data_IF_636394933532
#
_entry.id   IF_636394933532
#
_cell.length_a   1.000
_cell.length_b   1.000
_cell.length_c   1.000
_cell.angle_alpha   90.00
_cell.angle_beta   90.00
_cell.angle_gamma   90.00
#
_symmetry.space_group_name_H-M   'P 1'
#
loop_
_entity.id
_entity.type
_entity.pdbx_description
1 polymer ?
#
# COMPACT_ATOMS: atom_id res chain seq x y z
N UNK A 1 -3.06 -26.37 -10.41
CA UNK A 1 -4.38 -25.55 -10.45
C UNK A 1 -3.69 -23.60 -10.79
N UNK A 2 -4.46 -22.88 -11.40
CA UNK A 2 -4.25 -21.50 -12.03
C UNK A 2 -3.32 -20.87 -11.71
N UNK A 3 -2.79 -19.79 -11.67
CA UNK A 3 -2.37 -18.77 -11.42
C UNK A 3 -3.27 -17.22 -10.91
N UNK A 4 -3.01 -16.29 -10.21
CA UNK A 4 -4.06 -15.31 -9.99
C UNK A 4 -4.17 -14.35 -11.09
N UNK A 5 -4.48 -14.22 -11.80
CA UNK A 5 -4.82 -13.34 -13.13
C UNK A 5 -4.79 -11.95 -12.86
N UNK A 6 -5.49 -11.75 -11.91
CA UNK A 6 -5.47 -10.23 -11.42
C UNK A 6 -3.95 -9.65 -11.11
N UNK A 7 -3.27 -10.03 -9.95
CA UNK A 7 -2.19 -10.26 -9.41
C UNK A 7 -0.93 -10.37 -10.36
N UNK A 8 -0.61 -11.43 -10.78
CA UNK A 8 0.64 -11.76 -11.30
C UNK A 8 0.82 -10.91 -12.86
N UNK A 9 -0.75 -10.47 -13.33
CA UNK A 9 -0.32 -9.74 -14.62
C UNK A 9 -0.39 -8.26 -14.74
N UNK A 10 -0.05 -7.30 -14.69
CA UNK A 10 -0.10 -5.69 -14.87
C UNK A 10 -0.64 -5.53 -15.90
N UNK A 11 -2.04 -4.99 -15.74
CA UNK A 11 -3.11 -4.67 -16.95
C UNK A 11 -2.55 -3.87 -18.40
N UNK A 12 -3.03 -4.49 -19.56
CA UNK A 12 -2.49 -3.89 -20.53
C UNK A 12 -2.44 -2.49 -20.57
N UNK A 13 -1.29 -1.93 -21.31
CA UNK A 13 -1.32 -0.38 -21.59
C UNK A 13 -2.46 -0.08 -22.59
N UNK A 14 -3.42 1.29 -22.29
CA UNK A 14 -4.44 1.80 -22.86
C UNK A 14 -3.94 2.22 -24.33
N UNK A 15 -4.36 1.50 -25.43
CA UNK A 15 -3.78 1.97 -26.74
C UNK A 15 -3.66 3.50 -26.62
N UNK A 16 -2.63 3.43 -27.23
CA UNK A 16 -2.17 5.21 -27.29
C UNK A 16 -3.05 5.76 -28.47
N UNK A 17 -3.28 5.68 -29.41
CA UNK A 17 -4.67 6.36 -30.35
C UNK A 17 -5.68 5.49 -30.13
N UNK A 18 -7.27 5.43 -30.35
CA UNK A 18 -7.95 5.69 -30.19
C UNK A 18 -9.00 6.86 -29.98
N UNK A 19 -10.48 6.26 -29.96
CA UNK A 19 -11.46 6.60 -29.48
C UNK A 19 -12.35 6.46 -27.82
N UNK A 20 -12.10 7.27 -27.13
CA UNK A 20 -12.24 6.95 -25.78
C UNK A 20 -14.26 7.33 -25.70
N UNK A 21 -14.81 6.45 -25.18
CA UNK A 21 -16.13 6.52 -25.24
C UNK A 21 -16.53 6.90 -23.77
N UNK A 22 -17.18 7.62 -23.25
CA UNK A 22 -17.69 8.12 -21.84
C UNK A 22 -19.39 8.29 -21.52
N UNK A 23 -19.82 7.83 -21.21
CA UNK A 23 -20.55 7.61 -20.43
C UNK A 23 -21.59 8.74 -19.23
N UNK A 24 -21.53 9.86 -19.41
CA UNK A 24 -21.64 10.73 -18.08
C UNK A 24 -23.28 10.40 -17.60
N UNK A 25 -23.53 10.25 -16.43
CA UNK A 25 -24.74 9.58 -15.79
C UNK A 25 -25.80 11.02 -15.61
N UNK A 26 -24.91 12.06 -15.04
CA UNK A 26 -26.08 13.32 -15.18
C UNK A 26 -25.43 14.34 -16.15
N UNK A 27 -26.52 15.16 -16.10
CA UNK A 27 -26.41 16.08 -17.24
C UNK A 27 -25.48 17.56 -16.94
N UNK A 28 -24.94 17.41 -15.85
CA UNK A 28 -24.34 18.25 -15.30
C UNK A 28 -22.78 18.30 -15.60
N UNK A 29 -22.79 16.76 -15.01
CA UNK A 29 -21.00 16.36 -15.48
C UNK A 29 -21.13 16.35 -16.83
N UNK A 30 -21.80 16.11 -18.02
CA UNK A 30 -21.66 15.96 -19.50
C UNK A 30 -21.26 17.23 -19.40
N UNK A 31 -21.83 18.20 -19.05
CA UNK A 31 -21.69 19.73 -19.10
C UNK A 31 -20.36 20.24 -18.95
N UNK A 32 -19.76 19.77 -17.75
CA UNK A 32 -18.64 20.15 -17.47
C UNK A 32 -17.68 19.39 -17.89
N UNK A 33 -18.06 18.01 -18.67
CA UNK A 33 -16.58 17.01 -19.33
C UNK A 33 -16.31 17.98 -20.86
N UNK A 34 -17.61 18.02 -21.20
CA UNK A 34 -17.45 18.89 -22.75
C UNK A 34 -17.23 20.38 -22.59
N UNK A 35 -17.42 20.91 -21.81
CA UNK A 35 -16.26 22.13 -21.16
C UNK A 35 -14.88 22.18 -21.27
N UNK A 36 -14.44 21.31 -20.44
CA UNK A 36 -13.10 21.34 -20.31
C UNK A 36 -12.56 20.14 -21.95
N UNK A 37 -12.84 19.37 -22.50
CA UNK A 37 -12.64 18.81 -23.79
C UNK A 37 -12.77 19.81 -24.89
N UNK A 38 -13.38 20.95 -24.87
CA UNK A 38 -13.07 21.98 -25.89
C UNK A 38 -12.18 22.82 -25.47
N UNK A 39 -11.83 22.77 -24.59
CA UNK A 39 -10.13 23.86 -23.94
C UNK A 39 -8.89 22.69 -23.84
N UNK A 40 -9.24 21.43 -24.27
CA UNK A 40 -7.85 20.11 -24.23
C UNK A 40 -7.74 20.12 -26.21
N UNK A 41 -8.56 20.80 -26.99
CA UNK A 41 -8.26 20.74 -28.39
C UNK A 41 -8.47 19.74 -29.11
N UNK A 42 -8.76 18.51 -28.54
CA UNK A 42 -8.98 17.31 -28.73
C UNK A 42 -10.18 16.98 -29.80
N UNK A 43 -10.75 16.40 -30.95
CA UNK A 43 -11.98 16.04 -31.36
C UNK A 43 -12.65 15.45 -30.56
N UNK A 44 -14.06 15.80 -30.40
CA UNK A 44 -15.28 15.09 -29.52
C UNK A 44 -16.39 15.12 -30.03
N UNK A 45 -17.31 14.39 -30.01
CA UNK A 45 -18.88 14.82 -30.60
C UNK A 45 -20.05 13.49 -29.93
N UNK A 46 -20.95 13.80 -30.32
CA UNK A 46 -21.54 12.84 -29.34
C UNK A 46 -22.62 11.47 -30.07
N UNK A 47 -21.95 10.51 -30.60
CA UNK A 47 -22.40 9.33 -31.14
C UNK A 47 -23.62 8.24 -31.15
N UNK A 48 -23.87 8.59 -29.38
CA UNK A 48 -24.83 8.42 -28.96
C UNK A 48 -25.59 9.44 -27.88
N UNK A 49 -26.95 8.87 -27.51
CA UNK A 49 -27.32 9.87 -26.66
C UNK A 49 -26.54 9.60 -25.59
N UNK A 50 -26.41 10.30 -24.11
CA UNK A 50 -25.80 10.70 -23.36
C UNK A 50 -24.21 9.74 -23.56
N UNK A 51 -24.18 9.72 -24.58
CA UNK A 51 -22.36 9.19 -24.54
C UNK A 51 -21.53 10.23 -25.37
N UNK A 52 -20.19 10.28 -24.80
CA UNK A 52 -19.42 11.04 -25.83
C UNK A 52 -18.26 10.28 -26.32
N UNK A 53 -17.81 10.46 -27.26
CA UNK A 53 -16.49 10.19 -27.80
C UNK A 53 -15.36 11.08 -28.24
N UNK A 54 -14.28 10.84 -27.77
CA UNK A 54 -13.00 11.84 -28.08
C UNK A 54 -12.32 11.02 -28.70
N UNK A 55 -11.90 11.30 -29.50
CA UNK A 55 -10.70 11.25 -30.65
C UNK A 55 -9.83 11.55 -29.74
N UNK A 56 -8.62 10.01 -29.91
CA UNK A 56 -7.32 10.44 -29.24
C UNK A 56 -6.16 10.02 -29.93
N UNK A 57 -5.17 11.56 -30.34
CA UNK A 57 -3.72 11.06 -31.02
C UNK A 57 -3.12 10.23 -29.80
N UNK A 58 -1.74 10.09 -30.33
CA UNK A 58 -0.69 10.02 -29.06
C UNK A 58 -0.31 10.71 -28.57
N UNK A 59 -0.44 9.94 -26.81
CA UNK A 59 -0.06 11.02 -25.88
C UNK A 59 -1.15 12.12 -25.62
N UNK A 60 -2.05 11.84 -26.37
CA UNK A 60 -3.78 12.36 -25.54
C UNK A 60 -4.40 12.16 -24.73
N UNK A 61 -4.18 10.83 -24.32
CA UNK A 61 -4.97 10.16 -23.10
C UNK A 61 -4.05 10.87 -21.92
N UNK A 62 -3.09 11.01 -21.73
CA UNK A 62 -2.05 11.81 -20.67
C UNK A 62 -2.99 13.26 -20.65
N UNK A 63 -2.80 13.97 -21.83
CA UNK A 63 -3.58 15.71 -21.75
C UNK A 63 -4.28 15.64 -21.27
N UNK A 64 -5.46 14.67 -21.74
CA UNK A 64 -6.65 14.64 -21.44
C UNK A 64 -7.08 13.99 -19.94
N UNK A 65 -5.95 13.40 -19.28
CA UNK A 65 -5.87 12.67 -18.18
C UNK A 65 -5.43 14.12 -16.98
N UNK A 66 -4.51 14.59 -17.11
CA UNK A 66 -4.27 16.13 -16.54
C UNK A 66 -5.66 16.65 -16.53
N UNK A 67 -5.87 17.01 -17.23
CA UNK A 67 -6.94 18.23 -17.70
C UNK A 67 -8.60 17.67 -16.86
N UNK A 68 -8.59 16.51 -16.77
CA UNK A 68 -10.08 16.11 -16.68
C UNK A 68 -10.09 16.02 -15.37
N UNK A 69 -8.64 15.14 -14.76
CA UNK A 69 -8.12 14.52 -13.16
C UNK A 69 -8.43 16.23 -11.93
N UNK A 70 -8.33 17.40 -12.83
CA UNK A 70 -8.05 18.49 -11.99
C UNK A 70 -9.26 19.41 -12.59
N UNK A 71 -9.65 19.03 -13.24
CA UNK A 71 -11.34 20.22 -13.69
C UNK A 71 -12.30 19.32 -12.74
N UNK A 72 -12.61 18.67 -12.85
CA UNK A 72 -13.59 17.72 -12.21
C UNK A 72 -13.24 17.02 -11.01
N UNK A 73 -14.18 16.47 -9.80
CA UNK A 73 -13.92 15.85 -8.75
C UNK A 73 -14.10 14.34 -8.91
N UNK A 74 -13.61 13.59 -8.08
CA UNK A 74 -13.25 12.08 -7.82
C UNK A 74 -14.72 11.56 -8.50
N UNK A 75 -15.67 12.07 -7.33
CA UNK A 75 -16.99 11.30 -7.78
C UNK A 75 -17.85 11.55 -8.89
N UNK A 76 -17.62 12.77 -9.05
CA UNK A 76 -18.15 12.71 -11.04
C UNK A 76 -17.43 11.72 -12.33
N UNK A 77 -15.80 11.51 -11.91
CA UNK A 77 -15.29 10.94 -12.75
C UNK A 77 -15.87 9.07 -12.53
N UNK A 78 -15.67 8.70 -11.21
CA UNK A 78 -16.30 7.49 -10.93
C UNK A 78 -17.60 6.95 -11.37
N UNK A 79 -18.23 8.31 -11.16
CA UNK A 79 -19.62 7.75 -11.64
C UNK A 79 -19.63 7.83 -13.64
N UNK A 80 -18.88 8.35 -13.76
CA UNK A 80 -18.30 8.40 -15.22
C UNK A 80 -18.16 6.69 -16.07
N UNK A 81 -18.90 6.13 -16.90
CA UNK A 81 -18.46 4.89 -17.47
C UNK A 81 -18.06 4.87 -18.28
N UNK A 82 -16.43 4.50 -18.94
CA UNK A 82 -15.36 5.11 -19.95
C UNK A 82 -14.91 3.37 -20.67
N UNK A 83 -14.74 3.45 -21.69
CA UNK A 83 -14.08 2.52 -22.46
C UNK A 83 -12.90 3.14 -23.82
N UNK A 84 -11.79 2.75 -23.76
CA UNK A 84 -11.06 2.89 -24.74
C UNK A 84 -10.94 2.24 -25.57
N UNK A 85 -11.20 2.43 -27.27
CA UNK A 85 -11.36 1.58 -28.38
C UNK A 85 -10.33 1.73 -29.20
N UNK A 86 -10.06 0.96 -29.85
CA UNK A 86 -8.71 1.09 -30.63
C UNK A 86 -8.79 1.53 -32.08
N UNK A 87 -8.29 2.81 -32.97
CA UNK A 87 -8.67 3.44 -34.17
C UNK A 87 -9.04 2.28 -35.05
N UNK A 88 -10.39 2.28 -35.69
CA UNK A 88 -11.36 1.80 -36.61
C UNK A 88 -11.51 0.38 -35.88
N UNK A 89 -11.16 0.21 -34.62
CA UNK A 89 -11.94 -1.45 -33.78
C UNK A 89 -13.70 -1.11 -33.69
N UNK A 90 -14.34 -2.11 -33.67
CA UNK A 90 -15.59 -2.05 -33.13
C UNK A 90 -15.66 -2.27 -31.55
N UNK A 91 -16.62 -1.92 -31.06
CA UNK A 91 -17.21 -1.77 -29.57
C UNK A 91 -18.20 -2.91 -29.66
N UNK A 92 -17.65 -4.46 -29.18
CA UNK A 92 -18.25 -5.39 -29.11
C UNK A 92 -18.67 -6.01 -27.78
N UNK A 93 -18.97 -6.91 -27.84
CA UNK A 93 -19.26 -7.36 -25.92
C UNK A 93 -17.97 -7.65 -25.21
N UNK A 94 -16.78 -8.32 -26.15
CA UNK A 94 -15.89 -8.29 -25.60
C UNK A 94 -14.94 -7.30 -24.92
N UNK A 95 -15.54 -5.47 -26.07
CA UNK A 95 -15.50 -4.63 -25.11
C UNK A 95 -15.48 -4.14 -24.03
N UNK A 96 -17.05 -4.59 -23.63
CA UNK A 96 -17.88 -4.33 -22.56
C UNK A 96 -17.17 -4.88 -20.71
N UNK A 97 -16.38 -5.88 -21.38
CA UNK A 97 -15.81 -6.45 -20.38
C UNK A 97 -14.99 -5.36 -19.91
N UNK A 98 -14.24 -4.38 -20.37
CA UNK A 98 -12.99 -3.60 -20.43
C UNK A 98 -13.72 -2.05 -19.89
N UNK A 99 -14.70 -1.79 -19.92
CA UNK A 99 -15.25 -0.78 -19.31
C UNK A 99 -14.87 -0.45 -18.03
N UNK A 100 -14.50 0.34 -17.62
CA UNK A 100 -14.09 1.19 -16.11
C UNK A 100 -14.40 2.36 -16.19
N UNK A 101 -14.78 2.92 -14.75
CA UNK A 101 -14.71 4.01 -14.75
C UNK A 101 -13.91 5.23 -15.00
N UNK A 102 -14.40 6.17 -15.48
CA UNK A 102 -13.15 7.13 -16.13
C UNK A 102 -11.89 7.75 -14.81
N UNK A 103 -12.06 7.57 -14.00
CA UNK A 103 -11.23 8.06 -12.94
C UNK A 103 -10.32 6.69 -12.94
N UNK A 104 -10.37 5.78 -12.56
CA UNK A 104 -9.40 4.62 -12.96
C UNK A 104 -8.78 4.53 -14.12
N UNK A 105 -9.77 4.96 -15.73
CA UNK A 105 -9.04 5.15 -16.66
C UNK A 105 -8.17 6.42 -16.90
N UNK A 106 -8.01 7.57 -16.01
CA UNK A 106 -7.01 8.30 -16.52
C UNK A 106 -6.31 8.16 -15.83
N UNK A 107 -6.21 7.92 -14.63
CA UNK A 107 -5.48 7.60 -13.44
C UNK A 107 -4.58 6.38 -14.30
N UNK A 108 -5.01 5.67 -15.22
CA UNK A 108 -3.81 4.12 -15.47
C UNK A 108 -2.88 5.46 -16.00
N UNK A 109 -3.20 6.26 -17.12
CA UNK A 109 -2.39 7.21 -18.08
C UNK A 109 -1.41 8.10 -17.50
N UNK A 110 -1.86 9.01 -16.41
CA UNK A 110 -1.42 9.54 -15.28
C UNK A 110 0.25 8.58 -14.48
N UNK A 111 -0.31 7.78 -14.09
CA UNK A 111 0.60 6.50 -13.00
C UNK A 111 0.99 5.71 -13.72
N UNK A 112 0.51 6.17 -14.90
CA UNK A 112 2.47 5.02 -16.49
C UNK A 112 3.68 4.57 -15.77
N UNK A 113 4.22 5.79 -15.32
CA UNK A 113 4.80 5.62 -14.59
C UNK A 113 5.56 4.10 -13.75
N UNK A 114 4.29 4.35 -12.48
CA UNK A 114 4.52 3.18 -11.46
C UNK A 114 4.48 1.88 -12.40
N UNK A 115 3.47 1.31 -13.23
CA UNK A 115 3.82 -0.17 -14.23
C UNK A 115 5.00 0.08 -14.59
N UNK A 116 6.04 1.14 -15.08
CA UNK A 116 7.41 0.87 -15.87
C UNK A 116 7.57 0.68 -14.49
N UNK A 117 7.71 1.16 -13.47
CA UNK A 117 8.77 0.98 -12.52
C UNK A 117 8.48 -0.84 -12.24
N UNK A 118 7.35 -1.25 -12.38
CA UNK A 118 7.02 -2.90 -11.92
C UNK A 118 7.79 -3.68 -12.64
N UNK A 119 6.90 -2.70 -14.46
CA UNK A 119 7.43 -4.06 -15.33
C UNK A 119 9.06 -4.15 -15.77
N UNK A 120 10.00 -2.71 -15.03
CA UNK A 120 11.80 -2.54 -15.27
C UNK A 120 12.30 -3.43 -13.88
N UNK A 121 11.53 -4.00 -12.88
CA UNK A 121 11.80 -4.73 -11.62
C UNK A 121 12.31 -3.13 -10.96
N UNK A 122 12.02 -2.54 -10.72
CA UNK A 122 12.63 -1.16 -9.95
C UNK A 122 12.26 -1.13 -9.20
N UNK A 123 11.79 -1.88 -8.17
CA UNK A 123 11.56 -2.02 -6.72
C UNK A 123 12.62 -2.14 -6.18
N UNK A 124 12.95 -1.67 -4.72
CA UNK A 124 13.83 -1.62 -3.94
C UNK A 124 13.41 -1.85 -2.63
N UNK A 125 14.09 -2.61 -2.07
CA UNK A 125 13.56 -2.51 -0.31
C UNK A 125 14.81 -1.80 0.75
N UNK A 126 14.56 -0.89 1.29
CA UNK A 126 15.17 -0.01 2.38
C UNK A 126 14.71 -0.84 3.53
N UNK A 127 15.55 -1.47 4.78
CA UNK A 127 15.51 -2.05 6.08
C UNK A 127 15.68 -0.87 6.87
N UNK A 128 14.55 -1.11 8.13
CA UNK A 128 14.41 0.29 9.29
C UNK A 128 14.66 -1.14 10.44
N UNK A 129 15.61 -1.07 11.66
CA UNK A 129 15.59 -2.10 12.44
C UNK A 129 14.68 -1.80 13.44
N UNK A 130 14.33 -2.90 13.95
CA UNK A 130 13.44 -2.70 15.66
C UNK A 130 14.17 -3.63 16.31
N UNK A 131 14.29 -2.30 17.34
CA UNK A 131 15.52 -3.02 18.74
C UNK A 131 14.96 -3.10 20.14
N UNK A 132 15.23 -4.29 20.80
CA UNK A 132 15.18 -4.32 21.76
C UNK A 132 15.09 -2.73 23.20
N UNK A 133 14.10 -2.28 23.54
CA UNK A 133 14.26 -1.26 24.42
C UNK A 133 14.90 -1.36 25.65
N UNK A 134 15.32 -2.31 26.27
CA UNK A 134 16.28 -3.04 26.99
C UNK A 134 17.27 -2.99 26.65
N UNK A 135 17.75 -3.35 25.57
CA UNK A 135 19.17 -3.34 24.63
C UNK A 135 19.25 -2.65 23.53
N UNK A 136 19.25 -1.23 23.09
CA UNK A 136 18.86 -0.97 21.81
C UNK A 136 20.38 -1.06 20.75
N UNK A 137 21.29 -1.81 21.34
CA UNK A 137 22.24 -2.34 20.42
C UNK A 137 21.88 -3.50 19.87
N UNK A 138 20.82 -4.11 20.79
CA UNK A 138 20.34 -5.50 19.98
C UNK A 138 19.25 -5.29 18.78
N UNK A 139 19.33 -5.82 17.42
CA UNK A 139 18.20 -5.80 16.84
C UNK A 139 17.10 -7.18 16.85
N UNK A 140 16.32 -6.96 16.94
CA UNK A 140 15.20 -7.97 17.29
C UNK A 140 14.72 -8.29 16.01
N UNK A 141 14.02 -7.07 14.82
CA UNK A 141 14.18 -7.42 13.63
C UNK A 141 14.40 -6.10 12.37
N UNK A 142 13.91 -6.73 11.34
CA UNK A 142 14.08 -5.26 10.22
C UNK A 142 12.58 -5.26 9.74
N UNK A 143 11.97 -4.31 9.13
CA UNK A 143 10.63 -3.99 8.57
C UNK A 143 11.36 -3.74 6.73
N UNK A 144 10.84 -4.15 6.27
CA UNK A 144 10.92 -4.31 4.84
C UNK A 144 10.08 -3.20 4.39
N UNK A 145 10.84 -1.69 3.65
CA UNK A 145 10.17 -0.55 3.51
C UNK A 145 10.65 -0.11 2.20
N UNK A 146 8.97 -0.75 1.34
CA UNK A 146 9.34 -0.66 -0.36
C UNK A 146 9.62 0.79 -1.15
N UNK A 147 10.63 0.94 -2.18
CA UNK A 147 10.72 2.28 -2.71
C UNK A 147 10.43 1.88 -3.85
N UNK A 148 9.97 2.83 -4.95
CA UNK A 148 10.67 2.92 -6.10
C UNK A 148 11.79 3.75 -6.74
N UNK A 149 12.11 3.01 -7.77
CA UNK A 149 13.24 3.86 -8.57
C UNK A 149 12.85 4.18 -9.67
N UNK A 150 12.71 5.61 -9.89
CA UNK A 150 12.10 6.42 -11.08
C UNK A 150 13.24 6.44 -12.27
N UNK A 151 13.02 6.98 -13.46
CA UNK A 151 13.93 6.86 -14.48
C UNK A 151 14.88 7.75 -14.30
N UNK A 152 14.77 8.74 -13.17
CA UNK A 152 16.11 9.47 -12.92
C UNK A 152 17.03 9.35 -11.52
N UNK A 153 16.61 7.91 -11.56
CA UNK A 153 17.17 6.87 -10.35
C UNK A 153 16.89 7.53 -9.04
N UNK A 154 16.12 8.18 -8.56
CA UNK A 154 15.76 8.95 -7.58
C UNK A 154 14.35 7.90 -7.12
N UNK A 155 14.67 8.09 -5.26
CA UNK A 155 13.61 7.05 -4.63
C UNK A 155 12.27 7.68 -4.83
N UNK A 156 11.08 6.67 -5.02
CA UNK A 156 10.04 7.08 -4.74
C UNK A 156 9.79 6.55 -3.19
N UNK A 157 8.91 7.09 -2.96
CA UNK A 157 8.49 6.72 -1.49
C UNK A 157 7.19 5.75 -1.26
N UNK A 158 6.92 4.62 -0.57
CA UNK A 158 5.79 3.76 -0.68
C UNK A 158 4.50 5.07 -0.56
N UNK A 159 4.24 5.90 0.07
CA UNK A 159 2.94 6.41 0.25
C UNK A 159 2.72 6.92 -1.24
N UNK A 160 3.36 7.43 -2.21
CA UNK A 160 3.63 8.77 -3.75
C UNK A 160 2.88 6.67 -4.36
N UNK A 161 3.69 5.81 -4.00
CA UNK A 161 3.40 4.19 -5.01
C UNK A 161 1.90 3.74 -4.92
N UNK A 162 1.81 3.97 -3.47
CA UNK A 162 0.35 3.26 -2.93
C UNK A 162 -0.73 4.01 -3.28
N UNK A 163 -0.54 5.14 -3.32
CA UNK A 163 -1.45 6.64 -3.99
C UNK A 163 -1.84 5.92 -5.04
N UNK A 164 -0.57 6.04 -5.95
CA UNK A 164 -0.65 5.93 -7.42
C UNK A 164 -1.26 4.35 -8.02
N UNK A 165 -1.33 3.40 -6.87
CA UNK A 165 -1.25 1.88 -7.34
C UNK A 165 -2.86 2.05 -6.79
N UNK A 166 -3.30 2.76 -5.88
CA UNK A 166 -5.18 3.12 -5.71
C UNK A 166 -6.14 3.27 -7.10
N UNK A 167 -5.10 4.26 -7.37
CA UNK A 167 -6.02 5.49 -8.26
C UNK A 167 -6.08 4.37 -9.63
N UNK A 168 -5.21 3.95 -10.05
CA UNK A 168 -5.03 3.37 -11.12
C UNK A 168 -5.21 1.91 -10.80
N UNK A 169 -5.63 1.71 -9.76
CA UNK A 169 -6.03 -0.18 -9.91
C UNK A 169 -5.37 -0.99 -9.88
N UNK A 170 -4.05 -0.74 -9.48
CA UNK A 170 -2.70 -1.72 -9.46
C UNK A 170 -2.27 -1.95 -8.17
N UNK A 171 -3.50 -2.22 -7.16
CA UNK A 171 -2.93 -1.96 -5.67
C UNK A 171 -2.38 -3.41 -5.73
N UNK A 172 -3.08 -4.20 -6.29
CA UNK A 172 -3.45 -5.97 -5.63
C UNK A 172 -1.66 -6.51 -6.58
N UNK A 173 -1.42 -5.74 -7.66
CA UNK A 173 -0.24 -6.25 -8.29
C UNK A 173 0.93 -5.05 -7.44
N UNK A 174 0.96 -4.08 -7.18
CA UNK A 174 1.66 -3.56 -5.80
C UNK A 174 2.15 -4.30 -4.87
N UNK A 175 1.17 -4.52 -3.80
CA UNK A 175 0.57 -4.83 -2.91
C UNK A 175 2.12 -6.74 -3.08
N UNK A 176 1.47 -7.38 -3.98
CA UNK A 176 1.81 -8.28 -4.35
C UNK A 176 3.71 -8.35 -4.46
N UNK A 177 3.83 -7.16 -5.32
CA UNK A 177 4.96 -7.22 -5.96
C UNK A 177 6.30 -6.67 -4.48
N UNK A 178 5.48 -6.17 -3.41
CA UNK A 178 6.05 -5.45 -2.43
C UNK A 178 6.72 -6.56 -1.54
N UNK A 179 5.60 -7.61 -1.35
CA UNK A 179 5.65 -8.53 -0.16
C UNK A 179 6.93 -9.80 -0.68
N UNK A 180 6.51 -10.31 -1.98
CA UNK A 180 7.78 -10.83 -2.83
C UNK A 180 8.95 -10.30 -2.77
N UNK A 181 9.15 -9.02 -2.96
CA UNK A 181 10.82 -8.42 -3.37
C UNK A 181 11.09 -8.11 -1.83
N UNK A 182 10.27 -7.74 -0.74
CA UNK A 182 10.84 -7.70 0.66
C UNK A 182 11.43 -8.89 1.34
N UNK A 183 10.52 -10.01 1.26
CA UNK A 183 11.74 -11.24 1.38
C UNK A 183 12.15 -11.78 0.95
N UNK A 184 12.59 -11.82 -0.67
CA UNK A 184 13.80 -11.64 -1.53
C UNK A 184 14.98 -11.23 -1.57
N UNK A 185 14.48 -9.84 -0.83
CA UNK A 185 15.83 -8.63 -0.26
C UNK A 185 16.27 -8.88 0.66
N UNK A 186 15.67 -9.47 1.60
CA UNK A 186 15.70 -9.90 2.90
C UNK A 186 16.42 -11.13 3.12
N UNK A 187 16.32 -12.20 2.14
CA UNK A 187 17.28 -13.50 2.21
C UNK A 187 18.56 -12.93 1.34
N UNK A 188 18.65 -12.06 0.16
CA UNK A 188 19.91 -11.50 -0.42
C UNK A 188 20.89 -10.87 0.12
N UNK A 189 20.27 -10.37 1.10
CA UNK A 189 21.28 -9.25 2.46
C UNK A 189 21.58 -10.41 3.67
N UNK A 190 21.07 -11.44 3.80
CA UNK A 190 21.19 -12.63 4.82
C UNK A 190 20.78 -12.22 6.09
N UNK A 191 19.46 -11.51 5.98
CA UNK A 191 18.85 -10.95 7.60
C UNK A 191 18.50 -11.94 8.25
N UNK A 192 19.26 -12.17 9.47
CA UNK A 192 19.09 -13.21 10.57
C UNK A 192 17.94 -13.10 11.28
N UNK A 193 17.53 -11.99 11.50
CA UNK A 193 16.79 -11.56 12.48
C UNK A 193 15.33 -11.28 12.04
N UNK A 194 14.16 -11.33 12.20
CA UNK A 194 12.57 -11.50 11.86
C UNK A 194 12.85 -10.38 11.07
N UNK A 195 11.87 -10.80 10.00
CA UNK A 195 11.62 -9.80 8.82
C UNK A 195 10.07 -9.30 9.01
N UNK A 196 9.82 -7.98 9.28
CA UNK A 196 8.21 -7.54 9.02
C UNK A 196 8.00 -7.27 7.71
N UNK A 197 6.81 -7.30 7.26
CA UNK A 197 6.56 -7.55 5.77
C UNK A 197 4.98 -6.94 5.51
N UNK A 198 4.72 -5.51 5.33
CA UNK A 198 3.87 -4.90 5.39
C UNK A 198 2.96 -5.54 3.88
N UNK A 199 1.44 -6.10 4.14
CA UNK A 199 0.51 -6.13 3.40
C UNK A 199 -0.75 -5.51 3.39
N UNK A 200 -1.29 -5.01 2.12
CA UNK A 200 -3.03 -4.14 2.52
C UNK A 200 -3.57 -5.60 2.42
N UNK A 201 -4.72 -5.80 3.36
CA UNK A 201 -5.57 -6.71 3.53
C UNK A 201 -6.95 -6.58 2.39
N UNK A 202 -6.99 -5.35 1.97
CA UNK A 202 -8.02 -5.22 0.61
C UNK A 202 -7.35 -5.62 -0.78
N UNK A 203 -6.49 -6.12 -0.64
CA UNK A 203 -5.51 -6.24 -1.80
C UNK A 203 -5.70 -8.39 -1.94
N UNK A 204 -6.07 -8.82 -0.95
CA UNK A 204 -6.24 -9.73 -0.62
C UNK A 204 -7.51 -10.87 -0.52
N UNK A 205 -7.85 -10.91 -1.77
CA UNK A 205 -9.71 -11.64 -1.90
C UNK A 205 -9.49 -12.87 -1.65
N UNK A 206 -8.54 -14.02 -2.01
CA UNK A 206 -8.83 -15.21 -1.40
C UNK A 206 -7.30 -15.71 -1.03
N UNK A 207 -6.85 -16.05 0.10
CA UNK A 207 -5.40 -15.85 0.82
C UNK A 207 -5.03 -17.52 0.15
N UNK A 208 -5.37 -18.71 -0.33
CA UNK A 208 -4.89 -19.38 -1.04
C UNK A 208 -4.53 -18.76 -2.02
N UNK A 209 -4.60 -18.12 -3.11
CA UNK A 209 -4.50 -17.82 -4.31
C UNK A 209 -3.67 -16.10 -4.63
N UNK A 210 -4.15 -15.58 -3.39
CA UNK A 210 -3.19 -14.23 -3.76
C UNK A 210 -1.92 -13.92 -3.01
N UNK A 211 -2.14 -15.42 -1.96
CA UNK A 211 -0.84 -15.47 -1.09
C UNK A 211 0.25 -16.34 -1.47
N UNK A 212 -0.47 -17.22 -2.65
CA UNK A 212 0.95 -18.24 -3.13
C UNK A 212 2.16 -17.42 -3.56
N UNK A 213 2.58 -16.76 -4.58
CA UNK A 213 3.89 -16.19 -4.73
C UNK A 213 4.19 -15.80 -3.49
N UNK A 214 3.80 -15.20 -2.50
CA UNK A 214 4.47 -14.81 -1.19
C UNK A 214 4.91 -15.92 -0.58
N UNK A 215 4.28 -17.40 -0.59
CA UNK A 215 4.53 -18.64 -0.18
C UNK A 215 5.93 -19.27 -0.65
N UNK A 216 5.79 -19.01 -2.60
CA UNK A 216 6.78 -19.46 -3.25
C UNK A 216 8.10 -18.93 -2.97
N UNK A 217 7.97 -17.31 -2.02
CA UNK A 217 9.21 -16.61 -2.23
C UNK A 217 9.82 -16.72 -0.85
N UNK A 218 8.74 -17.21 -0.33
CA UNK A 218 9.16 -18.00 1.31
C UNK A 218 9.98 -18.94 1.13
N UNK A 219 9.09 -20.33 0.81
CA UNK A 219 10.41 -21.52 0.74
C UNK A 219 11.33 -21.05 -0.63
N UNK A 220 11.69 -20.19 -1.27
CA UNK A 220 12.41 -20.18 -1.79
C UNK A 220 13.64 -19.23 -1.62
N UNK A 221 13.47 -18.61 -0.69
CA UNK A 221 14.42 -17.56 0.23
C UNK A 221 15.20 -18.87 1.31
N UNK A 222 14.60 -19.39 2.05
CA UNK A 222 15.22 -20.38 2.60
C UNK A 222 15.43 -19.31 4.21
N UNK A 223 14.23 -18.60 4.53
CA UNK A 223 13.91 -18.18 5.51
C UNK A 223 12.77 -18.78 6.01
N UNK A 224 12.86 -19.47 7.33
CA UNK A 224 12.07 -20.06 8.60
C UNK A 224 11.03 -19.11 8.75
N UNK A 225 9.54 -19.54 8.59
CA UNK A 225 8.57 -18.91 8.15
C UNK A 225 8.17 -18.20 9.53
N UNK A 226 8.70 -18.71 10.71
CA UNK A 226 8.19 -18.62 12.12
C UNK A 226 9.19 -17.28 12.29
N UNK A 227 10.25 -16.55 11.29
CA UNK A 227 11.05 -15.45 11.30
C UNK A 227 10.11 -14.08 10.30
N UNK A 228 9.36 -14.68 9.56
CA UNK A 228 8.48 -13.53 8.88
C UNK A 228 7.11 -13.39 9.37
N UNK A 229 6.94 -12.10 9.90
CA UNK A 229 6.25 -11.09 10.56
C UNK A 229 5.21 -10.42 9.48
N UNK A 230 4.43 -10.75 9.26
CA UNK A 230 2.92 -9.63 8.49
C UNK A 230 2.37 -8.82 9.25
N UNK A 231 2.38 -7.78 8.42
CA UNK A 231 2.24 -6.21 8.82
C UNK A 231 0.84 -5.89 8.33
N UNK A 232 -0.70 -5.85 9.27
CA UNK A 232 -1.59 -5.54 8.44
C UNK A 232 -1.99 -3.94 8.61
N UNK A 233 -1.09 -2.73 7.35
CA UNK A 233 -1.06 -2.23 7.20
C UNK A 233 -2.74 -1.32 7.18
N UNK A 234 -3.46 -0.54 8.05
CA UNK A 234 -4.52 0.22 7.61
C UNK A 234 -4.61 1.17 6.61
N UNK A 235 -5.34 1.11 5.60
CA UNK A 235 -5.43 2.24 4.92
C UNK A 235 -6.87 2.18 4.64
N UNK A 236 -7.65 2.84 5.31
CA UNK A 236 -9.28 3.27 4.99
C UNK A 236 -10.01 1.86 5.34
N UNK A 237 -10.53 1.77 6.20
CA UNK A 237 -11.65 0.57 6.88
C UNK A 237 -11.49 -0.88 6.48
N UNK A 238 -11.11 -1.57 7.20
CA UNK A 238 -11.04 -3.09 7.11
C UNK A 238 -12.21 -2.87 7.92
N UNK A 239 -13.32 -3.45 6.67
CA UNK A 239 -14.85 -3.54 6.63
C UNK A 239 -15.52 -5.36 7.06
N UNK A 240 -14.56 -5.69 6.48
CA UNK A 240 -14.74 -7.26 6.91
C UNK A 240 -13.81 -7.69 7.37
N UNK A 241 -14.08 -8.08 8.93
CA UNK A 241 -13.28 -8.64 10.02
C UNK A 241 -12.74 -9.87 9.64
N UNK A 242 -13.71 -10.57 9.49
CA UNK A 242 -13.91 -12.03 8.93
C UNK A 242 -13.02 -12.38 8.43
N UNK A 243 -12.92 -11.70 7.10
CA UNK A 243 -12.58 -12.03 5.99
C UNK A 243 -10.92 -11.57 6.38
N UNK A 244 -10.51 -10.98 6.95
CA UNK A 244 -9.40 -10.44 7.52
C UNK A 244 -8.23 -11.73 8.71
N UNK A 245 -9.48 -11.77 9.44
CA UNK A 245 -9.17 -13.27 10.55
C UNK A 245 -9.25 -14.09 9.33
N UNK A 246 -9.31 -14.67 8.41
CA UNK A 246 -9.41 -15.64 7.50
C UNK A 246 -8.25 -16.02 7.02
N UNK A 247 -7.15 -14.25 6.07
CA UNK A 247 -6.35 -13.98 6.20
C UNK A 247 -5.00 -14.37 6.86
N UNK A 248 -5.08 -14.19 8.14
CA UNK A 248 -4.42 -13.81 9.24
C UNK A 248 -4.11 -15.04 9.76
N UNK A 249 -5.04 -16.41 9.81
CA UNK A 249 -4.99 -17.59 9.96
C UNK A 249 -4.37 -18.50 8.65
N UNK A 250 -4.98 -18.04 7.71
CA UNK A 250 -3.36 -18.52 6.59
C UNK A 250 -2.13 -18.64 6.86
N UNK A 251 -2.19 -16.85 7.41
CA UNK A 251 -0.65 -16.98 7.66
C UNK A 251 0.07 -17.89 8.81
N UNK A 252 -0.89 -18.01 10.01
CA UNK A 252 -0.64 -18.68 11.39
C UNK A 252 -0.24 -20.04 10.70
N UNK A 253 -1.29 -20.70 10.06
CA UNK A 253 -0.85 -22.26 9.62
C UNK A 253 0.14 -22.47 8.60
N UNK A 254 0.51 -21.35 8.01
CA UNK A 254 2.03 -21.45 7.34
C UNK A 254 3.03 -21.04 8.07
N UNK A 255 3.00 -20.73 9.40
CA UNK A 255 3.78 -20.63 10.66
C UNK A 255 4.24 -19.41 10.71
N UNK A 256 3.66 -18.43 10.13
CA UNK A 256 4.12 -16.85 10.28
C UNK A 256 3.62 -16.04 11.28
N UNK A 257 4.32 -14.98 11.81
CA UNK A 257 3.74 -14.12 12.97
C UNK A 257 2.99 -13.01 12.02
N UNK A 258 2.08 -12.34 12.91
CA UNK A 258 1.17 -11.34 12.77
C UNK A 258 1.46 -10.37 13.43
N UNK A 259 1.66 -9.28 12.91
CA UNK A 259 1.71 -8.07 13.49
C UNK A 259 0.31 -6.59 12.71
N UNK A 260 -0.25 -6.23 13.89
CA UNK A 260 -1.23 -4.93 13.95
C UNK A 260 -0.80 -3.76 13.96
N UNK A 261 -0.59 -2.91 12.72
CA UNK A 261 -0.17 -1.85 12.84
C UNK A 261 -0.87 -0.25 13.61
N UNK A 262 -0.49 0.81 13.76
CA UNK A 262 -1.06 1.58 13.71
C UNK A 262 -1.97 2.01 14.70
N UNK A 263 -1.64 1.06 15.89
CA UNK A 263 -2.22 1.25 17.18
C UNK A 263 -3.00 2.48 18.30
N UNK A 264 -4.12 2.43 17.21
CA UNK A 264 -4.98 4.48 18.56
C UNK A 264 -4.62 5.57 17.69
N UNK A 265 -4.18 4.99 16.38
CA UNK A 265 -4.47 6.34 15.61
C UNK A 265 -6.19 6.53 14.71
N UNK A 266 -7.34 5.80 15.30
CA UNK A 266 -8.67 5.58 14.66
C UNK A 266 -9.54 4.90 15.29
N UNK A 267 -10.89 4.61 14.93
CA UNK A 267 -11.93 3.86 15.51
C UNK A 267 -11.82 2.30 14.67
N UNK A 268 -11.50 1.47 15.72
CA UNK A 268 -11.37 -0.18 14.73
C UNK A 268 -10.54 -0.69 15.36
N UNK A 269 -8.57 0.10 15.95
CA UNK A 269 -7.86 -0.85 15.95
C UNK A 269 -7.99 -1.71 18.04
N UNK A 270 -8.77 -1.75 18.70
CA UNK A 270 -8.96 -2.20 19.85
C UNK A 270 -9.86 -3.52 19.13
N UNK A 271 -10.65 -3.32 18.43
CA UNK A 271 -11.92 -4.32 17.74
C UNK A 271 -11.09 -5.37 17.11
N UNK A 272 -9.79 -5.10 16.20
CA UNK A 272 -8.91 -5.83 15.84
C UNK A 272 -7.87 -6.68 16.79
N UNK A 273 -7.21 -5.84 17.68
CA UNK A 273 -6.67 -6.42 18.49
C UNK A 273 -7.59 -7.71 18.80
N UNK A 274 -8.59 -7.71 19.56
CA UNK A 274 -9.49 -8.54 20.22
C UNK A 274 -9.81 -10.16 19.35
N UNK A 275 -10.08 -9.11 18.26
CA UNK A 275 -10.52 -10.11 16.93
C UNK A 275 -9.47 -11.13 15.94
N UNK A 276 -8.12 -10.40 16.05
CA UNK A 276 -6.98 -11.05 15.27
C UNK A 276 -6.39 -11.13 16.55
N UNK A 277 -5.90 -11.15 17.85
CA UNK A 277 -5.05 -11.88 18.32
C UNK A 277 -3.77 -11.63 17.97
N UNK A 278 -3.47 -10.65 17.63
CA UNK A 278 -1.69 -10.71 16.71
C UNK A 278 -0.63 -10.89 17.84
N UNK A 279 0.52 -11.22 17.13
CA UNK A 279 1.91 -11.54 17.77
C UNK A 279 2.21 -10.51 18.24
N UNK A 280 1.92 -9.48 17.65
CA UNK A 280 2.86 -7.58 17.40
C UNK A 280 1.65 -6.93 17.60
N UNK A 281 1.95 -5.60 17.95
CA UNK A 281 1.33 -4.88 17.56
C UNK A 281 2.35 -3.33 17.98
N UNK A 282 2.04 -2.47 16.57
CA UNK A 282 2.64 -1.82 16.83
C UNK A 282 1.85 0.10 17.14
N UNK A 283 2.39 0.54 17.75
CA UNK A 283 2.01 1.76 19.26
C UNK A 283 2.25 2.95 17.81
N UNK A 284 0.96 3.89 17.77
CA UNK A 284 1.49 4.64 16.60
C UNK A 284 2.57 6.15 17.25
N UNK A 285 2.95 6.65 15.95
CA UNK A 285 4.02 7.28 16.69
C UNK A 285 3.74 8.63 17.61
N UNK A 286 2.11 8.85 16.66
CA UNK A 286 1.40 10.20 17.01
C UNK A 286 0.87 9.94 18.91
N UNK A 287 1.12 8.64 19.14
CA UNK A 287 0.83 8.26 20.95
C UNK A 287 1.94 8.56 21.55
N UNK A 288 3.10 8.19 20.78
CA UNK A 288 4.60 8.32 21.68
C UNK A 288 4.98 9.91 21.89
N UNK A 289 4.59 9.45 23.28
CA UNK A 289 4.88 11.08 24.17
C UNK A 289 6.07 11.44 24.12
N UNK A 290 6.27 12.33 24.21
CA UNK A 290 7.41 13.29 24.33
C UNK A 290 7.61 13.87 26.28
N UNK A 291 8.72 13.72 27.43
CA UNK A 291 8.10 14.01 28.82
C UNK A 291 7.60 15.62 28.61
N UNK A 292 6.56 15.65 29.00
CA UNK A 292 5.66 16.83 28.93
C UNK A 292 5.03 17.37 28.05
N UNK A 293 4.70 16.35 27.30
CA UNK A 293 3.62 16.15 25.90
C UNK A 293 1.80 15.69 26.10
N UNK A 294 1.29 16.50 25.72
CA UNK A 294 -0.36 15.99 25.99
C UNK A 294 -0.79 14.92 26.28
N UNK A 295 -1.00 15.19 27.91
CA UNK A 295 -1.05 14.16 29.26
C UNK A 295 -1.98 13.35 28.76
N UNK A 296 -2.79 13.78 28.07
CA UNK A 296 -3.84 12.75 27.40
C UNK A 296 -3.45 11.54 26.69
N UNK A 297 -2.66 11.89 25.62
CA UNK A 297 -1.88 10.76 24.89
C UNK A 297 -1.20 9.65 25.49
N UNK A 298 -0.23 10.67 26.35
CA UNK A 298 0.40 9.62 27.18
C UNK A 298 -0.66 8.35 27.99
N UNK A 299 -1.57 8.83 28.62
CA UNK A 299 -2.80 8.17 28.98
C UNK A 299 -3.15 7.01 28.74
N UNK A 300 -3.43 7.57 27.42
CA UNK A 300 -3.75 6.53 26.28
C UNK A 300 -2.86 5.20 26.09
N UNK A 301 -1.76 5.71 26.03
CA UNK A 301 -0.92 4.89 25.05
C UNK A 301 -0.50 3.79 26.06
N UNK A 302 -0.43 4.20 28.06
CA UNK A 302 0.02 3.83 28.73
C UNK A 302 -0.91 2.39 28.89
N UNK A 303 -2.42 2.77 28.79
CA UNK A 303 -3.55 1.82 28.94
C UNK A 303 -3.26 0.95 27.69
N UNK A 304 -3.22 1.03 26.31
CA UNK A 304 -2.96 0.17 25.38
C UNK A 304 -1.35 -1.16 25.58
N UNK A 305 -0.72 -0.40 26.02
CA UNK A 305 0.30 -1.08 26.60
C UNK A 305 0.30 -2.16 27.59
N UNK A 306 -0.29 -1.53 28.62
CA UNK A 306 -1.29 -2.39 29.27
C UNK A 306 -2.27 -3.66 29.14
N UNK A 307 -3.00 -3.39 28.37
CA UNK A 307 -3.85 -4.06 27.75
C UNK A 307 -3.10 -5.06 26.77
N UNK A 308 -2.20 -4.64 25.70
CA UNK A 308 -2.03 -5.53 24.82
C UNK A 308 -0.64 -6.71 25.81
N UNK A 309 0.01 -6.41 26.72
CA UNK A 309 0.30 -7.00 27.58
C UNK A 309 -0.54 -7.99 28.82
N UNK A 310 -1.59 -8.01 28.80
CA UNK A 310 -2.61 -8.33 29.32
C UNK A 310 -2.61 -9.61 28.77
N UNK A 311 -2.68 -9.50 26.94
CA UNK A 311 -3.42 -10.33 26.08
C UNK A 311 -2.32 -10.84 25.51
N UNK A 312 -1.11 -10.63 26.07
CA UNK A 312 0.17 -11.92 25.58
C UNK A 312 0.73 -11.36 24.44
N UNK A 313 -0.02 -10.07 24.35
CA UNK A 313 0.42 -9.43 22.55
C UNK A 313 1.97 -8.35 23.00
N UNK A 314 3.02 -8.60 21.91
CA UNK A 314 4.35 -7.69 22.37
C UNK A 314 3.94 -6.02 21.36
N UNK A 315 4.57 -5.36 22.14
CA UNK A 315 4.43 -4.29 22.23
C UNK A 315 5.61 -3.14 21.22
N UNK A 316 5.63 -2.90 19.83
CA UNK A 316 6.52 -2.21 19.00
C UNK A 316 6.01 -0.74 18.98
N UNK A 317 7.11 0.03 19.58
CA UNK A 317 6.86 1.99 19.29
C UNK A 317 7.53 2.25 18.48
N UNK A 318 6.58 2.87 17.50
CA UNK A 318 7.25 3.74 16.33
C UNK A 318 7.30 4.75 16.27
N UNK A 319 7.96 5.72 15.81
CA UNK A 319 8.30 6.76 15.04
C UNK A 319 9.21 7.11 17.03
N UNK A 320 9.98 7.01 16.80
CA UNK A 320 10.88 6.96 17.90
C UNK A 320 11.93 8.07 17.40
N UNK A 321 11.82 9.32 17.60
CA UNK A 321 13.08 10.25 17.30
C UNK A 321 13.59 11.40 17.87
N UNK A 322 13.66 10.82 19.58
CA UNK A 322 14.25 11.71 20.45
C UNK A 322 14.54 10.68 21.45
N UNK A 323 15.52 10.90 22.69
CA UNK A 323 15.73 10.77 23.57
C UNK A 323 14.75 10.70 24.15
N UNK A 324 14.10 11.77 24.66
CA UNK A 324 12.80 11.67 25.97
C UNK A 324 11.51 10.63 25.41
N UNK A 325 11.45 10.45 24.36
CA UNK A 325 10.47 9.45 23.76
C UNK A 325 11.30 7.93 24.22
N UNK A 326 12.28 7.86 23.79
CA UNK A 326 12.74 6.52 24.57
C UNK A 326 12.83 6.41 25.81
N UNK A 327 13.03 7.04 26.58
CA UNK A 327 13.01 7.06 27.80
C UNK A 327 11.48 6.85 28.26
N UNK A 328 10.90 7.70 27.80
CA UNK A 328 9.00 7.38 27.79
C UNK A 328 8.63 5.85 27.67
N UNK A 329 9.03 5.27 26.67
CA UNK A 329 8.71 3.98 26.10
C UNK A 329 9.56 2.72 26.97
N UNK A 330 10.61 3.26 27.53
CA UNK A 330 11.50 2.32 28.16
C UNK A 330 10.77 2.01 30.05
N UNK A 331 10.08 3.32 30.50
CA UNK A 331 9.88 3.71 31.53
C UNK A 331 8.64 3.14 31.96
N UNK A 332 7.66 2.92 30.75
CA UNK A 332 6.58 2.48 30.29
C UNK A 332 6.30 1.10 29.96
N UNK A 333 7.29 0.29 30.14
CA UNK A 333 7.67 -1.28 29.64
C UNK A 333 7.35 -1.92 27.92
N UNK A 334 7.12 -0.69 27.18
CA UNK A 334 7.47 -1.69 26.25
C UNK A 334 8.70 -2.25 25.21
N UNK A 335 8.39 -3.18 24.87
CA UNK A 335 8.94 -4.31 24.68
C UNK A 335 10.52 -4.07 23.14
N UNK A 336 10.02 -3.08 22.34
CA UNK A 336 10.86 -2.90 21.16
C UNK A 336 10.33 -1.65 20.87
N UNK A 337 11.30 -1.21 20.04
CA UNK A 337 11.25 0.24 19.21
C UNK A 337 11.67 0.57 18.09
N UNK A 338 11.12 1.18 17.49
CA UNK A 338 11.59 1.35 15.86
C UNK A 338 11.49 3.22 15.43
N UNK A 339 12.19 3.86 14.64
CA UNK A 339 12.43 4.93 14.51
C UNK A 339 13.72 5.93 14.26
N UNK A 340 14.08 6.42 13.62
CA UNK A 340 14.81 7.56 13.25
C UNK A 340 15.71 7.97 14.38
N UNK A 341 15.72 7.75 15.77
CA UNK A 341 16.17 8.21 16.70
C UNK A 341 17.43 6.80 16.93
N UNK A 342 17.26 5.57 16.18
CA UNK A 342 17.95 4.61 16.24
C UNK A 342 18.74 4.60 14.77
N UNK A 343 17.88 4.37 13.40
CA UNK A 343 18.50 4.55 12.52
C UNK A 343 17.37 4.63 11.62
N UNK A 344 17.42 5.55 10.45
CA UNK A 344 17.00 5.51 9.07
C UNK A 344 16.58 4.29 8.38
N UNK A 345 15.62 4.24 7.41
CA UNK A 345 15.59 3.09 6.33
C UNK A 345 16.57 3.19 5.61
N UNK A 346 17.83 1.84 5.55
CA UNK A 346 18.34 1.91 3.71
C UNK A 346 18.49 0.58 3.85
N UNK A 347 19.29 0.47 2.52
CA UNK A 347 19.66 -0.61 1.80
C UNK A 347 21.22 -0.41 1.66
N UNK A 348 22.53 -1.26 1.95
CA UNK A 348 22.28 -2.72 2.92
C UNK A 348 21.95 -2.02 4.31
N UNK A 349 20.70 -2.97 5.07
CA UNK A 349 20.07 -3.48 6.55
C UNK A 349 21.11 -1.95 7.37
N UNK A 350 20.69 -1.30 8.11
CA UNK A 350 21.56 -0.29 8.69
C UNK A 350 21.51 -1.16 10.61
N UNK A 351 23.17 -0.75 10.83
CA UNK A 351 22.97 -1.02 12.08
C UNK A 351 22.12 0.03 13.00
N UNK A 352 21.43 -0.19 14.18
CA UNK A 352 21.35 1.12 15.17
C UNK A 352 22.49 2.26 15.61
N UNK A 353 22.05 3.05 15.42
CA UNK A 353 22.79 4.21 16.22
C UNK A 353 23.25 3.45 18.05
N UNK A 354 24.57 3.66 18.33
CA UNK A 354 24.33 3.32 19.75
C UNK A 354 23.94 4.65 20.90
N UNK A 355 22.92 3.79 21.64
CA UNK A 355 21.91 4.58 22.19
C UNK A 355 23.00 4.57 23.80
N UNK A 356 23.79 5.50 24.01
CA UNK A 356 24.27 5.95 25.09
C UNK A 356 23.80 5.92 26.52
N UNK A 357 23.86 5.08 27.46
CA UNK A 357 23.25 4.79 28.87
C UNK A 357 22.73 6.60 29.30
#
# INVERSE_FOLDING_TARGET
>A
MSKCSRCENLPAEPPEEGVLYVAPPLSHTRGTLRRLLWGSGLPFGDPLEDVLAVELCPSGLSSLSDTLLDGMTEAELRDCRAILVEKGARVDLGALSRMQDLFTLLNCAREAWLKKIMREEKLAVHFQPIVAVADPGEVFAYECLLRGIDEGGALVGPGSMFGAARAAGLLYNLDRAARVRAIEEAARQGIRQNVFVNFNATSVYDPAYCLRSTMEAVEGSGIPPGRIVFEVTDGEQIRDTVHLANIVDYYREGGFGVALDDLGSGYGSLDLLAELSPDFVKLDMGLVSRDGGAPYKASIARKLIELAHELGVIVIAEGVESPEQYRWISAHGVDYAQGHFFARPASPPPAPNRVGP
#
